data_IF_908931167104
#
_entry.id   IF_908931167104
#
_cell.length_a   1.000
_cell.length_b   1.000
_cell.length_c   1.000
_cell.angle_alpha   90.00
_cell.angle_beta   90.00
_cell.angle_gamma   90.00
#
_symmetry.space_group_name_H-M   'P 1'
#
loop_
_entity.id
_entity.type
_entity.pdbx_description
1 polymer ?
#
# COMPACT_ATOMS: atom_id res chain seq x y z
N UNK A 1 10.79 15.68 19.82
CA UNK A 1 9.78 14.38 20.01
C UNK A 1 10.45 12.96 19.03
N UNK A 2 10.48 11.95 20.10
CA UNK A 2 11.12 10.84 19.60
C UNK A 2 10.38 9.82 18.75
N UNK A 3 11.03 9.44 17.81
CA UNK A 3 10.70 8.65 17.34
C UNK A 3 9.68 7.52 17.94
N UNK A 4 8.74 6.78 17.18
CA UNK A 4 8.41 5.47 17.14
C UNK A 4 9.65 4.43 16.73
N UNK A 5 9.39 3.36 17.61
CA UNK A 5 10.81 2.34 17.39
C UNK A 5 10.37 1.92 16.08
N UNK A 6 9.43 1.44 15.80
CA UNK A 6 9.32 0.95 14.51
C UNK A 6 9.67 1.50 13.14
N UNK A 7 9.10 2.75 13.48
CA UNK A 7 9.71 3.66 12.30
C UNK A 7 11.25 4.05 12.97
N UNK A 8 12.01 4.09 13.52
CA UNK A 8 13.23 4.39 13.74
C UNK A 8 13.77 3.06 13.26
N UNK A 9 13.56 1.86 13.39
CA UNK A 9 14.11 0.46 13.26
C UNK A 9 13.75 0.63 11.18
N UNK A 10 12.54 1.12 10.66
CA UNK A 10 12.91 1.39 9.51
C UNK A 10 13.75 2.51 8.74
N UNK A 11 14.26 3.31 9.48
CA UNK A 11 14.73 4.45 9.07
C UNK A 11 16.13 3.93 8.81
N UNK A 12 16.81 3.15 9.91
CA UNK A 12 17.79 2.58 9.85
C UNK A 12 18.06 1.46 8.68
N UNK A 13 17.46 0.70 8.65
CA UNK A 13 17.01 -0.41 7.37
C UNK A 13 16.96 0.38 6.24
N UNK A 14 16.41 1.60 5.79
CA UNK A 14 16.55 2.09 4.57
C UNK A 14 18.18 2.98 4.31
N UNK A 15 18.56 3.50 5.45
CA UNK A 15 20.20 4.01 5.85
C UNK A 15 21.01 3.14 5.44
N UNK A 16 20.88 1.74 5.41
CA UNK A 16 21.97 0.66 5.78
C UNK A 16 21.80 0.44 4.07
N UNK A 17 20.63 0.20 3.41
CA UNK A 17 20.31 -0.11 2.35
C UNK A 17 20.88 0.91 1.41
N UNK A 18 20.69 2.51 1.51
CA UNK A 18 21.58 3.43 0.76
C UNK A 18 23.20 3.45 0.83
N UNK A 19 23.58 2.95 2.10
CA UNK A 19 25.06 2.97 2.41
C UNK A 19 25.39 2.20 1.69
N UNK A 20 24.71 1.04 1.47
CA UNK A 20 25.48 -0.26 0.71
C UNK A 20 25.85 -0.32 -0.85
N UNK A 21 24.98 0.31 -1.17
CA UNK A 21 24.50 0.99 -2.61
C UNK A 21 23.87 -0.14 -3.22
N UNK A 22 23.40 -1.03 -2.43
CA UNK A 22 21.73 -1.65 -3.19
C UNK A 22 20.52 -1.07 -3.22
N UNK A 23 20.55 -0.10 -2.78
CA UNK A 23 18.72 0.81 -3.02
C UNK A 23 19.60 2.30 -3.65
N UNK A 24 18.70 2.50 -4.80
CA UNK A 24 18.95 3.44 -5.33
C UNK A 24 17.66 4.49 -5.06
N UNK A 25 18.00 5.89 -4.87
CA UNK A 25 17.22 6.80 -4.41
C UNK A 25 15.65 6.53 -5.70
N UNK A 26 14.77 6.97 -4.97
CA UNK A 26 13.36 6.91 -5.82
C UNK A 26 13.42 7.64 -6.93
N UNK A 27 14.07 8.98 -6.81
CA UNK A 27 14.00 9.96 -8.32
C UNK A 27 15.09 9.39 -9.05
N UNK A 28 15.76 8.21 -8.74
CA UNK A 28 16.70 7.95 -9.77
C UNK A 28 16.10 6.97 -10.30
N UNK A 29 14.92 6.03 -10.26
CA UNK A 29 14.61 5.11 -10.60
C UNK A 29 13.58 5.43 -11.81
N UNK A 30 13.05 4.84 -12.92
CA UNK A 30 11.87 4.95 -13.60
C UNK A 30 10.58 4.66 -12.94
N UNK A 31 9.68 5.32 -13.28
CA UNK A 31 8.30 4.69 -12.39
C UNK A 31 7.90 3.59 -12.02
N UNK A 32 8.04 2.80 -13.11
CA UNK A 32 7.90 1.42 -13.41
C UNK A 32 8.60 0.43 -11.68
N UNK A 33 10.12 0.75 -12.04
CA UNK A 33 11.00 0.01 -10.99
C UNK A 33 10.47 0.76 -9.53
N UNK A 34 9.95 2.16 -9.55
CA UNK A 34 9.95 3.10 -8.21
C UNK A 34 8.45 2.16 -7.42
N UNK A 35 7.46 2.30 -8.88
CA UNK A 35 6.30 1.52 -8.30
C UNK A 35 6.29 -0.08 -7.72
N UNK A 36 7.20 -1.07 -8.19
CA UNK A 36 7.90 -2.66 -8.08
C UNK A 36 8.64 -2.30 -6.86
N UNK A 37 9.19 -1.09 -6.01
CA UNK A 37 10.21 -1.58 -5.32
C UNK A 37 9.13 -1.17 -4.19
N UNK A 38 8.01 -0.14 -4.05
CA UNK A 38 7.42 0.02 -3.17
C UNK A 38 6.25 -0.66 -2.64
N UNK A 39 6.43 -1.63 -3.78
CA UNK A 39 5.07 -2.57 -3.33
C UNK A 39 5.85 -3.66 -2.98
N UNK A 40 6.86 -4.08 -3.21
CA UNK A 40 7.75 -5.08 -2.54
C UNK A 40 8.32 -4.80 -1.23
N UNK A 41 8.75 -3.42 -0.70
CA UNK A 41 8.49 -3.10 0.66
C UNK A 41 7.75 -2.95 1.58
N UNK A 42 6.22 -2.41 0.96
CA UNK A 42 5.03 -2.86 1.60
C UNK A 42 4.78 -3.91 1.57
N UNK A 43 5.17 -5.14 1.38
CA UNK A 43 4.49 -6.36 1.53
C UNK A 43 5.29 -7.17 2.64
N UNK A 44 6.64 -6.64 2.89
CA UNK A 44 7.81 -7.23 3.88
C UNK A 44 7.44 -6.17 5.33
N UNK A 45 6.79 -4.84 5.36
CA UNK A 45 6.67 -4.26 6.04
C UNK A 45 5.06 -4.31 6.76
N UNK A 46 4.28 -4.13 5.67
CA UNK A 46 2.81 -4.58 6.36
C UNK A 46 2.44 -5.38 6.86
N UNK A 47 1.48 -5.56 8.32
CA UNK A 47 1.39 -6.86 8.70
C UNK A 47 0.24 -7.36 8.45
N UNK A 48 0.01 -8.48 8.80
CA UNK A 48 -1.04 -9.58 8.08
C UNK A 48 -2.19 -8.76 8.06
N UNK A 49 -3.32 -8.93 6.93
CA UNK A 49 -4.51 -8.08 7.64
C UNK A 49 -5.47 -9.00 8.52
N UNK A 50 -6.29 -7.98 8.81
CA UNK A 50 -6.98 -8.63 10.20
C UNK A 50 -8.05 -9.79 9.30
N UNK A 51 -8.55 -10.95 9.79
CA UNK A 51 -8.96 -12.11 8.98
C UNK A 51 -10.56 -11.60 9.25
N UNK A 52 -10.91 -11.12 9.63
CA UNK A 52 -12.21 -10.56 9.91
C UNK A 52 -12.98 -9.80 8.88
N UNK A 53 -11.99 -9.50 7.89
CA UNK A 53 -12.19 -8.13 6.73
C UNK A 53 -12.68 -9.64 5.50
N UNK A 54 -13.24 -8.98 4.86
CA UNK A 54 -13.20 -9.48 3.53
C UNK A 54 -13.07 -8.42 2.63
N UNK A 55 -11.51 -9.15 1.18
CA UNK A 55 -11.80 -7.94 0.27
C UNK A 55 -11.69 -8.65 -1.28
N UNK A 56 -12.45 -7.39 -1.71
CA UNK A 56 -13.34 -8.03 -3.38
C UNK A 56 -11.91 -6.80 -4.06
N UNK A 57 -11.81 -7.07 -5.35
CA UNK A 57 -11.55 -6.55 -6.13
C UNK A 57 -12.38 -6.48 -7.07
N UNK A 58 -12.58 -5.19 -6.87
CA UNK A 58 -13.12 -4.43 -8.03
C UNK A 58 -12.94 -3.62 -9.07
N UNK A 59 -13.47 -3.88 -10.55
CA UNK A 59 -13.02 -2.53 -12.10
C UNK A 59 -14.12 -1.47 -11.94
N UNK A 60 -13.27 -0.41 -12.10
CA UNK A 60 -14.28 0.96 -12.15
C UNK A 60 -14.25 1.53 -13.41
N UNK A 61 -15.05 1.44 -14.29
CA UNK A 61 -14.88 2.03 -15.70
C UNK A 61 -14.58 3.47 -15.62
N UNK A 62 -13.37 4.19 -16.33
CA UNK A 62 -12.71 5.38 -16.37
C UNK A 62 -13.68 6.13 -17.72
N UNK A 63 -14.15 7.45 -17.66
CA UNK A 63 -14.43 8.24 -18.58
C UNK A 63 -14.01 7.93 -19.73
N UNK A 64 -12.55 7.63 -19.88
CA UNK A 64 -11.99 7.24 -21.31
C UNK A 64 -11.55 5.97 -21.90
N UNK A 65 -12.48 5.24 -20.77
CA UNK A 65 -12.80 3.78 -21.71
C UNK A 65 -11.60 2.74 -20.72
N UNK A 66 -10.95 3.72 -19.89
CA UNK A 66 -10.20 2.33 -18.90
C UNK A 66 -10.81 1.68 -18.25
N UNK A 67 -10.08 0.69 -17.40
CA UNK A 67 -10.39 0.35 -16.11
C UNK A 67 -9.66 0.86 -15.05
N UNK A 68 -9.96 0.66 -14.38
CA UNK A 68 -9.46 1.53 -12.81
C UNK A 68 -9.48 -0.06 -11.70
N UNK A 69 -8.53 0.16 -11.50
CA UNK A 69 -8.51 -1.28 -10.11
C UNK A 69 -8.42 -0.81 -8.67
N UNK A 70 -9.47 -1.17 -7.99
CA UNK A 70 -10.48 -1.12 -6.53
C UNK A 70 -10.44 -2.10 -5.45
N UNK A 71 -10.48 -2.05 -4.58
CA UNK A 71 -10.93 -2.61 -3.56
C UNK A 71 -11.69 -2.26 -2.44
N UNK A 72 -12.56 -3.44 -2.23
CA UNK A 72 -13.50 -3.27 -1.62
C UNK A 72 -13.83 -4.00 -0.25
N UNK A 73 -13.20 -3.16 1.33
CA UNK A 73 -12.95 -4.00 2.41
C UNK A 73 -14.67 -3.95 3.07
N UNK A 74 -14.50 -5.18 3.87
CA UNK A 74 -15.88 -5.06 4.16
C UNK A 74 -15.58 -6.69 5.34
N UNK A 75 -16.47 -5.84 6.48
CA UNK A 75 -15.86 -6.59 7.68
C UNK A 75 -17.40 -7.75 7.24
N UNK A 76 -16.27 -9.50 7.82
CA UNK A 76 -17.48 -10.67 7.20
C UNK A 76 -18.61 -10.58 8.26
N UNK A 77 -19.71 -11.04 7.23
CA UNK A 77 -20.94 -11.26 8.03
C UNK A 77 -21.91 -10.27 8.07
N UNK A 78 -21.50 -8.91 7.42
CA UNK A 78 -22.67 -7.79 6.81
C UNK A 78 -22.36 -7.49 5.25
N UNK A 79 -22.43 -8.81 4.92
CA UNK A 79 -23.13 -8.93 3.15
C UNK A 79 -24.08 -8.19 2.86
N UNK A 80 -25.20 -8.61 3.74
CA UNK A 80 -26.42 -8.56 3.90
C UNK A 80 -26.71 -6.45 4.43
N UNK A 81 -25.96 -6.26 5.21
CA UNK A 81 -26.28 -4.79 5.68
C UNK A 81 -26.05 -3.88 5.11
N UNK A 82 -26.62 -2.86 5.24
CA UNK A 82 -26.46 -1.31 4.32
C UNK A 82 -25.51 -0.85 5.31
N UNK A 83 -24.32 -0.84 5.11
CA UNK A 83 -23.09 0.09 5.71
C UNK A 83 -23.16 1.81 5.26
N UNK A 84 -22.33 2.70 6.42
CA UNK A 84 -21.66 3.82 5.45
C UNK A 84 -20.50 3.03 5.04
N UNK A 85 -20.10 4.11 3.84
CA UNK A 85 -18.80 3.89 2.91
C UNK A 85 -18.26 4.93 2.90
N UNK A 86 -16.91 4.87 3.25
CA UNK A 86 -15.48 5.69 3.27
C UNK A 86 -15.27 5.35 1.62
N UNK A 87 -14.30 6.19 0.99
CA UNK A 87 -13.47 6.41 0.06
C UNK A 87 -12.48 6.52 -0.02
N UNK A 88 -11.17 5.73 -0.33
CA UNK A 88 -10.07 6.40 0.33
C UNK A 88 -9.53 6.63 -1.32
N UNK A 89 -8.44 7.58 -1.73
CA UNK A 89 -7.76 7.67 -2.37
C UNK A 89 -6.65 8.14 -1.83
N UNK A 90 -5.23 7.01 -2.68
CA UNK A 90 -3.96 7.27 -2.30
C UNK A 90 -3.39 8.53 -2.96
N UNK A 91 -1.93 9.13 -2.47
CA UNK A 91 -1.90 10.28 -2.79
C UNK A 91 -0.75 10.12 -4.13
N UNK A 92 -0.22 8.98 -4.69
CA UNK A 92 0.18 8.76 -6.13
C UNK A 92 1.23 7.45 -4.98
#
# INVERSE_FOLDING_TARGET
MPLDPDLEGFLELAEMGRLSGKSKPMHQLTPQAARAEFDLTSQILDPSPPGAINVSALQIPTRDGHQLAARLYRKAGTEQSALPVILYFHGG
#
